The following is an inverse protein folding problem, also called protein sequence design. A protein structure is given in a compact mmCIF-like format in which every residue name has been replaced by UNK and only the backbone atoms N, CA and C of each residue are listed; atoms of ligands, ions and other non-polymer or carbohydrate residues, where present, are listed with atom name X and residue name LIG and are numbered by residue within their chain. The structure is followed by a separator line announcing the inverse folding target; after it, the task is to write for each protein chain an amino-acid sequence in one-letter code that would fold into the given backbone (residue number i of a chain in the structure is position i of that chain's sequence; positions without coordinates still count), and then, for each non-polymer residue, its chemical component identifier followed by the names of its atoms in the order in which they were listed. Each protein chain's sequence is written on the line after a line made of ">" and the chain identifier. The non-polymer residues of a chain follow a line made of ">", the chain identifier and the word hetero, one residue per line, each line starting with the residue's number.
data_IF_700988687446
#
_entry.id   IF_700988687446
#
_cell.length_a   1.000
_cell.length_b   1.000
_cell.length_c   1.000
_cell.angle_alpha   90.00
_cell.angle_beta   90.00
_cell.angle_gamma   90.00
#
_symmetry.space_group_name_H-M   'P 1'
#
loop_
_entity.id
_entity.type
_entity.pdbx_description
1 polymer ?
#
# COMPACT_ATOMS: atom_id res chain seq x y z
N UNK A 1 -48.06 -5.96 16.35
CA UNK A 1 -47.39 -7.07 17.12
C UNK A 1 -46.65 -7.78 16.00
N UNK A 2 -44.99 -7.72 16.44
CA UNK A 2 -44.23 -8.63 15.44
C UNK A 2 -44.57 -10.00 15.61
N UNK A 3 -44.46 -10.76 14.24
CA UNK A 3 -45.18 -11.78 14.00
C UNK A 3 -43.39 -12.98 14.29
N UNK A 4 -44.44 -13.98 15.26
CA UNK A 4 -43.87 -14.95 15.61
C UNK A 4 -43.43 -16.04 14.51
N UNK A 5 -41.45 -16.29 14.70
CA UNK A 5 -41.34 -16.72 13.95
C UNK A 5 -41.68 -18.37 14.63
N UNK A 6 -41.95 -19.13 13.23
CA UNK A 6 -41.82 -20.67 13.75
C UNK A 6 -40.39 -21.26 14.13
N UNK A 7 -40.78 -22.34 15.14
CA UNK A 7 -39.21 -23.45 15.11
C UNK A 7 -38.95 -23.79 13.89
N UNK A 8 -39.94 -23.90 12.91
CA UNK A 8 -38.99 -24.20 11.38
C UNK A 8 -38.36 -23.72 11.01
N UNK A 9 -38.86 -22.30 10.54
CA UNK A 9 -38.08 -21.20 10.46
C UNK A 9 -36.97 -21.04 11.16
N UNK A 10 -37.41 -20.77 12.38
CA UNK A 10 -35.87 -21.24 12.85
C UNK A 10 -34.53 -21.99 12.65
N UNK A 11 -35.03 -23.11 12.71
CA UNK A 11 -33.72 -23.96 11.79
C UNK A 11 -33.51 -23.98 10.76
N UNK A 12 -34.16 -23.08 9.40
CA UNK A 12 -33.61 -23.07 8.33
C UNK A 12 -32.55 -21.73 8.62
N UNK A 13 -33.03 -20.89 9.31
CA UNK A 13 -32.22 -20.12 9.66
C UNK A 13 -30.70 -19.97 10.34
N UNK A 14 -30.35 -21.70 11.18
CA UNK A 14 -29.65 -22.06 11.74
C UNK A 14 -28.52 -22.46 10.85
N UNK A 15 -29.11 -23.20 9.87
CA UNK A 15 -28.66 -24.21 8.70
C UNK A 15 -28.22 -22.93 7.94
N UNK A 16 -27.84 -21.52 7.43
CA UNK A 16 -27.74 -20.56 6.91
C UNK A 16 -26.15 -19.98 7.54
N UNK A 17 -26.08 -19.95 8.50
CA UNK A 17 -25.17 -19.01 9.59
C UNK A 17 -24.27 -20.12 8.97
N UNK A 18 -22.77 -19.18 8.56
CA UNK A 18 -21.48 -19.95 8.71
C UNK A 18 -21.11 -20.78 9.74
N UNK A 19 -20.34 -22.21 9.64
CA UNK A 19 -19.87 -22.93 11.07
C UNK A 19 -19.15 -21.56 11.78
N UNK A 20 -18.92 -21.58 12.89
CA UNK A 20 -18.50 -20.63 14.17
C UNK A 20 -16.87 -20.97 13.67
N UNK A 21 -15.91 -19.91 13.19
CA UNK A 21 -14.91 -19.77 12.97
C UNK A 21 -13.95 -18.74 14.26
N UNK A 22 -12.66 -19.74 14.68
CA UNK A 22 -11.95 -19.30 16.00
C UNK A 22 -11.99 -18.10 15.13
N UNK A 23 -11.89 -16.68 16.37
CA UNK A 23 -11.01 -15.82 16.00
C UNK A 23 -9.90 -15.73 16.02
N UNK A 24 -8.90 -15.28 15.30
CA UNK A 24 -7.64 -15.16 15.57
C UNK A 24 -7.04 -14.90 16.62
N UNK A 25 -6.46 -15.99 17.47
CA UNK A 25 -5.46 -15.10 18.62
C UNK A 25 -4.78 -13.38 18.11
N UNK A 26 -5.47 -13.04 19.06
CA UNK A 26 -4.55 -11.53 19.31
C UNK A 26 -3.19 -11.58 19.52
N UNK A 27 -2.52 -11.42 18.76
CA UNK A 27 -0.78 -11.42 19.19
C UNK A 27 -0.35 -9.74 19.63
N UNK A 28 -0.33 -10.35 21.13
CA UNK A 28 0.22 -9.12 21.43
C UNK A 28 1.82 -8.64 21.18
N UNK A 29 1.98 -7.96 20.04
CA UNK A 29 3.53 -7.70 19.82
C UNK A 29 3.92 -6.84 21.31
N UNK A 30 5.08 -7.31 21.88
CA UNK A 30 5.19 -6.72 23.06
C UNK A 30 6.48 -5.50 22.35
N UNK A 31 6.39 -4.39 23.13
CA UNK A 31 7.84 -3.64 22.50
C UNK A 31 8.87 -3.80 23.20
N UNK A 32 9.42 -4.39 21.68
CA UNK A 32 11.21 -4.27 22.15
C UNK A 32 11.85 -3.16 22.63
N UNK A 33 12.37 -2.82 23.65
CA UNK A 33 13.15 -1.76 23.80
C UNK A 33 14.75 -1.51 23.43
N UNK A 34 15.27 -2.92 22.93
CA UNK A 34 16.66 -3.41 22.53
C UNK A 34 16.57 -3.39 20.98
N UNK A 35 15.48 -3.53 20.29
CA UNK A 35 14.98 -3.91 19.07
C UNK A 35 15.33 -2.09 18.42
N UNK A 36 16.56 -1.64 17.70
CA UNK A 36 16.68 -0.12 17.21
C UNK A 36 15.77 -0.57 16.32
N UNK A 37 14.27 -0.21 15.58
CA UNK A 37 14.05 -0.33 14.49
C UNK A 37 13.91 1.34 14.21
N UNK A 38 14.66 1.29 13.19
CA UNK A 38 14.88 2.24 12.25
C UNK A 38 13.39 3.05 11.34
N UNK A 39 12.80 3.56 11.28
CA UNK A 39 11.85 4.23 10.81
C UNK A 39 12.05 4.87 9.53
N UNK A 40 12.17 4.63 8.00
CA UNK A 40 12.41 5.13 7.08
C UNK A 40 11.09 5.98 6.59
N UNK A 41 10.95 6.72 6.23
CA UNK A 41 10.10 7.62 5.38
C UNK A 41 10.39 7.21 3.85
N UNK A 42 9.86 7.18 2.90
CA UNK A 42 9.77 6.72 1.37
C UNK A 42 8.87 7.71 0.62
N UNK A 43 9.08 7.88 -0.79
CA UNK A 43 8.96 8.05 -1.76
C UNK A 43 8.96 7.51 -3.04
N UNK A 44 7.83 7.18 -4.14
CA UNK A 44 8.53 7.21 -5.51
C UNK A 44 7.76 7.75 -6.04
N UNK A 45 8.53 8.20 -7.49
CA UNK A 45 7.77 8.52 -8.51
C UNK A 45 8.02 7.91 -9.84
N UNK A 46 6.71 7.92 -10.54
CA UNK A 46 6.76 6.68 -11.63
C UNK A 46 6.09 6.84 -12.92
N UNK A 47 6.30 6.56 -14.22
CA UNK A 47 6.81 6.83 -15.29
C UNK A 47 4.80 6.92 -15.84
N UNK A 48 3.67 6.24 -14.67
CA UNK A 48 2.64 6.33 -15.31
C UNK A 48 1.57 5.13 -13.43
N UNK A 49 0.90 5.10 -13.65
CA UNK A 49 0.10 4.40 -12.56
C UNK A 49 -0.22 2.83 -13.17
N UNK A 50 -0.34 2.23 -11.91
CA UNK A 50 -0.74 0.53 -12.40
C UNK A 50 0.42 -0.24 -12.60
N UNK A 51 0.18 -1.46 -13.55
CA UNK A 51 1.48 -2.35 -12.96
C UNK A 51 2.44 -2.28 -13.71
N UNK A 52 2.47 -1.70 -15.13
CA UNK A 52 3.19 -0.98 -16.00
C UNK A 52 4.03 -0.16 -15.68
N UNK A 53 3.56 0.46 -14.57
CA UNK A 53 4.76 1.69 -13.75
C UNK A 53 6.22 1.72 -13.89
N UNK A 54 7.05 1.64 -14.33
CA UNK A 54 8.53 2.51 -14.10
C UNK A 54 9.05 3.40 -13.30
N UNK A 55 9.44 3.28 -12.17
CA UNK A 55 10.11 4.25 -10.67
C UNK A 55 11.16 5.11 -11.96
N UNK A 56 11.13 6.31 -11.72
CA UNK A 56 11.47 7.62 -11.98
C UNK A 56 12.37 8.39 -11.07
N UNK A 57 12.41 8.18 -10.02
CA UNK A 57 13.05 8.64 -8.51
C UNK A 57 12.15 7.60 -7.46
N UNK A 58 13.49 7.50 -6.63
CA UNK A 58 13.43 6.79 -5.26
C UNK A 58 13.77 8.16 -3.99
N UNK A 59 12.60 8.19 -3.43
CA UNK A 59 13.51 9.18 -2.51
C UNK A 59 13.42 8.90 -0.88
N UNK A 60 13.86 8.43 0.00
CA UNK A 60 14.07 8.14 1.70
C UNK A 60 14.90 9.43 2.46
N UNK A 61 14.20 8.83 3.71
CA UNK A 61 14.60 9.97 4.85
C UNK A 61 14.51 8.68 6.19
N UNK A 62 15.78 8.47 6.86
CA UNK A 62 14.89 8.03 8.42
C UNK A 62 14.85 9.11 9.10
N UNK A 63 13.57 8.24 9.82
CA UNK A 63 12.79 9.02 10.94
C UNK A 63 13.55 9.84 11.83
N UNK A 64 14.95 9.73 11.73
CA UNK A 64 15.61 10.89 12.89
C UNK A 64 16.13 11.73 11.90
N UNK A 65 15.56 12.01 10.76
CA UNK A 65 16.38 13.24 9.74
C UNK A 65 18.00 12.70 9.67
N UNK A 66 18.35 12.17 9.81
CA UNK A 66 20.06 11.94 9.60
C UNK A 66 20.75 11.35 8.43
N UNK A 67 20.13 10.95 7.77
CA UNK A 67 20.08 9.91 6.76
C UNK A 67 18.63 10.20 5.57
N UNK A 68 20.25 10.47 4.54
CA UNK A 68 18.90 11.01 3.90
C UNK A 68 19.54 10.23 2.14
N UNK A 69 18.32 9.97 1.19
CA UNK A 69 18.68 9.17 -0.49
C UNK A 69 17.72 10.09 -1.30
N UNK A 70 18.10 10.66 -2.30
CA UNK A 70 16.77 10.65 -3.41
C UNK A 70 18.03 10.56 -5.14
N UNK A 71 17.25 10.07 -5.47
CA UNK A 71 18.22 9.57 -7.05
C UNK A 71 16.49 9.73 -7.78
N UNK A 72 17.21 9.99 -9.35
CA UNK A 72 16.80 9.62 -10.50
C UNK A 72 16.89 7.96 -11.40
N UNK A 73 16.01 8.05 -11.67
CA UNK A 73 16.55 6.54 -12.05
C UNK A 73 15.66 6.59 -13.97
N UNK A 74 16.11 6.62 -14.82
CA UNK A 74 15.90 6.36 -16.12
C UNK A 74 15.53 5.18 -16.72
N UNK A 75 14.01 5.26 -16.63
CA UNK A 75 13.18 4.14 -17.11
C UNK A 75 12.93 3.96 -18.84
N UNK A 76 12.45 2.82 -19.27
CA UNK A 76 12.80 2.14 -19.83
C UNK A 76 11.32 3.14 -21.35
N UNK A 77 10.82 3.52 -20.51
CA UNK A 77 9.05 3.82 -21.24
C UNK A 77 9.06 4.98 -20.96
N UNK A 78 8.34 6.31 -21.84
CA UNK A 78 7.95 7.34 -21.64
C UNK A 78 7.15 7.45 -20.21
N UNK A 79 7.10 8.86 -19.76
CA UNK A 79 6.22 9.74 -18.75
C UNK A 79 4.95 10.02 -19.28
N UNK A 80 4.17 8.90 -18.68
CA UNK A 80 2.58 9.63 -19.47
C UNK A 80 2.12 10.57 -18.89
N UNK A 81 1.30 10.97 -20.17
CA UNK A 81 1.07 12.73 -19.69
C UNK A 81 0.54 13.28 -18.40
N UNK A 82 -0.36 12.25 -17.83
CA UNK A 82 -0.81 12.35 -16.20
C UNK A 82 0.40 12.33 -15.18
N UNK A 83 0.95 11.51 -15.49
CA UNK A 83 2.93 11.27 -14.40
C UNK A 83 3.07 12.78 -14.65
N UNK A 84 3.75 13.46 -15.48
CA UNK A 84 3.80 14.63 -15.87
C UNK A 84 3.57 15.62 -15.41
N UNK A 85 2.08 15.45 -15.27
CA UNK A 85 1.56 16.75 -14.86
C UNK A 85 1.27 16.87 -12.97
N UNK A 86 1.94 15.86 -12.62
CA UNK A 86 2.09 15.38 -11.09
C UNK A 86 3.43 15.60 -10.87
N UNK A 87 4.53 14.68 -11.18
CA UNK A 87 6.18 15.07 -11.18
C UNK A 87 6.63 15.61 -11.91
N UNK A 88 6.23 16.35 -12.79
CA UNK A 88 6.95 17.43 -13.79
C UNK A 88 8.13 16.75 -14.51
N UNK A 89 8.40 15.70 -15.03
CA UNK A 89 9.30 14.61 -15.11
C UNK A 89 9.15 14.83 -16.39
N UNK A 90 9.95 14.65 -17.48
CA UNK A 90 9.93 14.67 -18.72
C UNK A 90 11.71 13.91 -19.61
N UNK A 91 11.35 12.88 -19.87
CA UNK A 91 12.42 11.92 -20.74
C UNK A 91 13.02 12.54 -21.96
N UNK A 92 11.92 13.67 -22.40
CA UNK A 92 12.20 13.46 -24.10
C UNK A 92 13.49 14.90 -24.19
N UNK A 93 13.95 15.56 -23.01
CA UNK A 93 14.88 16.45 -22.95
C UNK A 93 16.52 15.17 -22.57
N UNK A 94 16.65 14.10 -22.27
CA UNK A 94 17.67 13.50 -21.56
C UNK A 94 18.10 12.63 -22.90
N UNK A 95 17.01 12.79 -24.59
CA UNK A 95 17.59 11.92 -25.40
C UNK A 95 18.40 12.28 -26.72
N UNK A 96 18.75 13.90 -26.37
CA UNK A 96 20.13 14.66 -27.48
C UNK A 96 21.39 14.61 -27.02
N UNK A 97 21.73 13.11 -27.49
CA UNK A 97 23.31 12.73 -27.80
C UNK A 97 23.37 13.73 -29.19
#
# INVERSE_FOLDING_TARGET
>A
MPAEISLTELKEYEGITPPYTIRPKIVHLQYDSKQKDQFVIFDIETTCTGKLAEMCQLSAVSGNGKHEFSTYILPKSYISYSAYLVNGYDISKSLKR
#
